data_IF_056984277391
#
_entry.id   IF_056984277391
#
_cell.length_a   1.000
_cell.length_b   1.000
_cell.length_c   1.000
_cell.angle_alpha   90.00
_cell.angle_beta   90.00
_cell.angle_gamma   90.00
#
_symmetry.space_group_name_H-M   'P 1'
#
loop_
_entity.id
_entity.type
_entity.pdbx_description
1 polymer ?
#
# COMPACT_ATOMS: atom_id res chain seq x y z
N UNK A 1 8.35 14.18 -6.06
CA UNK A 1 8.48 13.15 -4.75
C UNK A 1 9.18 12.27 -5.05
N UNK A 2 10.46 12.13 -4.22
CA UNK A 2 11.42 10.72 -4.08
C UNK A 2 10.39 9.69 -3.52
N UNK A 3 11.46 8.55 -3.54
CA UNK A 3 10.75 7.21 -3.16
C UNK A 3 10.93 7.20 -1.68
N UNK A 4 12.05 8.16 -0.84
CA UNK A 4 11.84 8.16 0.67
C UNK A 4 10.21 8.87 1.21
N UNK A 5 10.41 10.28 0.33
CA UNK A 5 9.08 10.78 0.58
C UNK A 5 7.59 9.94 0.48
N UNK A 6 8.05 9.36 -0.69
CA UNK A 6 6.63 8.24 -0.84
C UNK A 6 6.36 6.98 -0.08
N UNK A 7 7.34 6.35 0.34
CA UNK A 7 7.51 5.38 1.42
C UNK A 7 6.84 5.87 2.71
N UNK A 8 6.84 7.07 3.43
CA UNK A 8 6.82 7.81 4.32
C UNK A 8 5.38 8.38 4.50
N UNK A 9 4.45 8.52 3.37
CA UNK A 9 3.36 8.86 3.10
C UNK A 9 2.41 7.80 2.95
N UNK A 10 2.56 6.33 2.15
CA UNK A 10 1.77 5.24 2.33
C UNK A 10 1.89 4.38 3.43
N UNK A 11 3.27 4.82 4.34
CA UNK A 11 3.45 3.69 5.97
C UNK A 11 4.22 2.42 5.22
N UNK A 12 5.07 2.29 4.35
CA UNK A 12 5.60 1.04 3.37
C UNK A 12 7.01 1.05 3.92
N UNK A 13 7.15 -0.10 3.81
CA UNK A 13 9.20 -0.08 3.97
C UNK A 13 9.46 0.59 2.51
N UNK A 14 11.07 1.06 2.06
CA UNK A 14 11.82 1.10 1.40
C UNK A 14 11.69 -0.35 0.57
N UNK A 15 12.12 -1.22 1.52
CA UNK A 15 11.89 -2.30 0.17
C UNK A 15 10.96 -2.87 -0.77
N UNK A 16 9.37 -2.78 0.35
CA UNK A 16 8.68 -2.96 -0.59
C UNK A 16 7.93 -2.16 -1.27
N UNK A 17 8.09 -0.62 -1.24
CA UNK A 17 8.03 0.44 -1.79
C UNK A 17 8.27 0.32 -3.30
N UNK A 18 10.00 0.11 -3.46
CA UNK A 18 10.39 -0.53 -4.41
C UNK A 18 9.92 -1.40 -5.26
N UNK A 19 9.67 -2.50 -4.74
CA UNK A 19 9.56 -3.43 -5.34
C UNK A 19 7.74 -3.31 -6.57
N UNK A 20 7.07 -2.54 -5.51
CA UNK A 20 5.95 -1.79 -6.18
C UNK A 20 6.01 -0.86 -7.06
N UNK A 21 7.32 -0.15 -7.19
CA UNK A 21 7.42 0.77 -8.17
C UNK A 21 7.76 -0.01 -9.35
N UNK A 22 9.01 -0.91 -9.23
CA UNK A 22 9.59 -1.73 -10.63
C UNK A 22 8.08 -2.38 -10.97
N UNK A 23 7.15 -3.15 -10.17
CA UNK A 23 5.96 -3.66 -10.87
C UNK A 23 5.19 -2.39 -11.54
N UNK A 24 4.85 -1.49 -11.68
CA UNK A 24 4.22 0.02 -12.10
C UNK A 24 4.91 0.42 -12.94
N UNK A 25 6.43 0.15 -13.11
CA UNK A 25 7.54 0.90 -14.05
C UNK A 25 7.39 -0.29 -15.12
N UNK A 26 7.49 -1.67 -15.26
CA UNK A 26 7.60 -2.54 -15.92
C UNK A 26 5.90 -2.56 -16.74
N UNK A 27 4.95 -2.05 -16.13
CA UNK A 27 3.77 -2.12 -15.97
C UNK A 27 3.27 -0.67 -17.45
N UNK A 28 4.29 -0.12 -17.74
CA UNK A 28 4.49 1.34 -18.17
C UNK A 28 3.49 2.51 -17.13
N UNK A 29 3.08 1.85 -16.32
CA UNK A 29 2.04 3.59 -15.47
C UNK A 29 3.25 4.48 -15.17
N UNK A 30 3.98 4.47 -14.67
CA UNK A 30 5.43 5.27 -13.99
C UNK A 30 6.45 5.13 -14.41
N UNK A 31 7.16 6.50 -14.40
CA UNK A 31 8.51 6.33 -15.62
C UNK A 31 9.43 6.92 -14.00
N UNK A 32 10.67 6.37 -13.90
CA UNK A 32 12.03 7.02 -12.88
C UNK A 32 12.46 7.85 -13.36
N UNK A 33 12.62 9.08 -13.34
CA UNK A 33 13.51 10.21 -13.62
C UNK A 33 14.75 10.58 -12.47
N UNK A 34 15.81 10.95 -12.93
CA UNK A 34 16.57 11.81 -12.16
C UNK A 34 16.33 12.82 -12.19
N UNK A 35 16.07 13.84 -10.74
CA UNK A 35 15.55 15.16 -10.75
C UNK A 35 16.96 15.95 -11.52
N UNK A 36 16.08 17.03 -11.97
CA UNK A 36 17.17 17.89 -12.65
C UNK A 36 17.74 18.91 -11.54
N UNK A 37 17.30 19.01 -10.33
CA UNK A 37 17.69 20.02 -8.88
C UNK A 37 18.96 19.47 -7.97
N UNK A 38 18.18 17.79 -8.17
CA UNK A 38 19.22 17.48 -6.97
C UNK A 38 19.17 16.54 -8.02
N UNK A 39 20.29 15.67 -8.51
CA UNK A 39 20.50 14.37 -9.35
C UNK A 39 20.74 12.93 -8.56
N UNK A 40 20.89 13.52 -6.86
CA UNK A 40 21.06 12.00 -5.79
C UNK A 40 19.72 11.82 -5.86
N UNK A 41 18.70 12.36 -6.60
CA UNK A 41 17.27 11.80 -6.16
C UNK A 41 16.35 11.23 -7.35
N UNK A 42 15.92 10.09 -7.00
CA UNK A 42 15.00 9.68 -7.96
C UNK A 42 13.57 10.32 -7.94
N UNK A 43 13.35 10.72 -8.80
CA UNK A 43 11.42 11.14 -9.25
C UNK A 43 10.69 10.18 -10.03
N UNK A 44 9.70 10.05 -9.45
CA UNK A 44 8.47 9.17 -9.85
C UNK A 44 7.53 9.89 -10.59
N UNK A 45 7.24 9.65 -11.72
CA UNK A 45 6.06 10.52 -12.57
C UNK A 45 4.87 9.32 -12.96
N UNK A 46 3.67 9.77 -12.97
CA UNK A 46 2.85 8.59 -13.69
C UNK A 46 2.78 9.13 -14.92
N UNK A 47 2.29 7.86 -16.16
CA UNK A 47 2.46 7.69 -17.45
C UNK A 47 0.72 8.47 -17.97
N UNK A 48 0.20 8.77 -19.35
CA UNK A 48 -0.81 8.77 -19.66
C UNK A 48 -1.60 7.36 -19.85
N UNK A 49 -0.93 6.35 -19.66
CA UNK A 49 -1.29 5.05 -19.39
C UNK A 49 -1.75 4.61 -17.56
N UNK A 50 -1.37 5.27 -17.04
CA UNK A 50 -1.71 5.36 -15.45
C UNK A 50 -3.04 5.93 -15.72
N UNK A 51 -2.95 7.57 -15.85
CA UNK A 51 -3.84 8.46 -15.35
C UNK A 51 -5.76 7.86 -16.07
N UNK A 52 -5.26 6.82 -17.40
CA UNK A 52 -6.40 6.22 -17.96
C UNK A 52 -7.01 5.17 -17.12
N UNK A 53 -5.60 4.55 -16.78
CA UNK A 53 -6.16 3.13 -15.67
C UNK A 53 -6.94 3.72 -14.56
N UNK A 54 -6.35 4.78 -13.78
CA UNK A 54 -7.16 5.13 -12.26
C UNK A 54 -8.52 5.89 -12.88
N UNK A 55 -8.72 6.33 -14.06
CA UNK A 55 -9.92 6.93 -14.43
C UNK A 55 -10.77 5.82 -14.46
N UNK A 56 -10.68 4.63 -14.72
CA UNK A 56 -11.31 3.88 -14.97
C UNK A 56 -11.66 2.86 -13.61
N UNK A 57 -10.63 3.09 -12.70
CA UNK A 57 -10.22 2.15 -11.33
C UNK A 57 -11.69 2.15 -10.63
N UNK A 58 -12.44 1.20 -9.93
CA UNK A 58 -13.23 1.60 -9.14
C UNK A 58 -12.67 2.27 -8.26
N UNK A 59 -13.41 3.21 -6.92
CA UNK A 59 -13.38 3.82 -6.15
C UNK A 59 -12.23 3.15 -4.81
N UNK A 60 -10.81 3.45 -4.52
CA UNK A 60 -10.61 2.75 -3.56
C UNK A 60 -11.33 2.08 -2.22
N UNK A 61 -10.83 0.83 -1.75
CA UNK A 61 -11.21 0.07 -0.71
C UNK A 61 -11.39 0.83 0.55
N UNK A 62 -10.49 1.96 0.58
CA UNK A 62 -10.43 2.79 1.66
C UNK A 62 -11.25 4.09 1.43
N UNK A 63 -11.43 4.25 0.32
CA UNK A 63 -12.47 5.53 -0.02
C UNK A 63 -13.81 4.82 0.39
N UNK A 64 -14.33 3.87 0.20
CA UNK A 64 -15.72 2.76 0.00
C UNK A 64 -15.75 2.79 1.46
N UNK A 65 -14.77 2.13 2.45
CA UNK A 65 -14.67 1.54 3.67
C UNK A 65 -14.91 3.22 5.12
N UNK A 66 -14.65 4.36 4.66
CA UNK A 66 -14.74 5.50 4.94
C UNK A 66 -15.96 5.96 5.20
N UNK A 67 -16.48 6.29 3.75
CA UNK A 67 -17.72 6.40 3.33
C UNK A 67 -19.10 5.82 3.69
N UNK A 68 -18.53 4.28 4.49
CA UNK A 68 -19.83 3.66 5.15
C UNK A 68 -19.26 3.70 6.58
N UNK A 69 -18.17 3.96 6.86
CA UNK A 69 -17.98 4.17 8.14
C UNK A 69 -18.59 5.38 8.97
N UNK A 70 -18.02 6.70 7.75
CA UNK A 70 -19.10 7.96 8.48
C UNK A 70 -20.60 7.53 8.68
N UNK A 71 -20.96 6.80 7.85
CA UNK A 71 -22.75 6.97 7.93
C UNK A 71 -22.94 6.08 9.17
N UNK A 72 -22.36 5.53 9.90
CA UNK A 72 -22.28 4.79 11.57
C UNK A 72 -22.60 5.90 12.32
N UNK A 73 -23.35 5.24 13.31
CA UNK A 73 -23.98 6.21 14.41
C UNK A 73 -22.74 6.31 15.41
N UNK A 74 -21.94 7.88 15.64
CA UNK A 74 -21.16 7.67 17.09
C UNK A 74 -20.77 6.63 18.02
N UNK A 75 -21.78 6.24 18.34
CA UNK A 75 -21.08 4.77 19.41
C UNK A 75 -20.85 3.60 18.39
N UNK A 76 -21.53 3.24 17.10
CA UNK A 76 -21.35 2.30 16.45
C UNK A 76 -19.29 2.60 15.93
N UNK A 77 -19.27 3.43 15.95
CA UNK A 77 -17.70 4.22 15.32
C UNK A 77 -17.20 3.82 16.54
N UNK A 78 -16.98 4.16 17.50
CA UNK A 78 -16.37 4.16 19.27
C UNK A 78 -16.56 2.74 19.36
N UNK A 79 -17.48 1.97 18.83
CA UNK A 79 -17.30 0.27 19.57
C UNK A 79 -16.43 -0.11 18.47
N UNK A 80 -16.50 -0.03 17.41
CA UNK A 80 -15.00 -0.18 16.34
C UNK A 80 -13.86 0.02 16.60
N UNK A 81 -13.72 1.55 17.35
CA UNK A 81 -12.60 2.11 17.53
C UNK A 81 -11.96 1.62 18.58
N UNK A 82 -12.67 0.71 19.54
CA UNK A 82 -12.48 0.48 21.02
C UNK A 82 -12.19 -1.13 20.59
N UNK A 83 -12.56 -2.25 19.76
CA UNK A 83 -12.49 -3.30 19.35
C UNK A 83 -11.22 -3.23 18.74
N UNK A 84 -10.71 -2.27 17.80
CA UNK A 84 -9.26 -2.59 16.92
C UNK A 84 -8.45 -2.04 17.94
N UNK A 85 -8.63 -1.34 19.07
CA UNK A 85 -7.24 -0.77 20.69
C UNK A 85 -7.38 -2.13 20.80
N UNK A 86 -8.25 -2.42 21.39
CA UNK A 86 -8.30 -3.74 21.82
C UNK A 86 -7.18 -5.31 21.25
N UNK A 87 -7.22 -5.20 20.05
CA UNK A 87 -6.80 -5.99 19.26
C UNK A 87 -5.36 -5.81 19.01
N UNK A 88 -5.44 -4.25 18.70
CA UNK A 88 -3.81 -3.98 19.13
C UNK A 88 -3.15 -4.05 20.16
N UNK A 89 -3.64 -4.16 21.53
CA UNK A 89 -3.10 -4.25 22.89
C UNK A 89 -2.78 -5.67 23.13
N UNK A 90 -3.71 -6.75 22.66
CA UNK A 90 -3.49 -8.10 22.62
C UNK A 90 -2.01 -8.69 21.53
N UNK A 91 -2.05 -8.29 20.67
CA UNK A 91 -1.05 -8.11 19.34
C UNK A 91 0.27 -7.49 20.36
N UNK A 92 0.22 -6.20 20.94
CA UNK A 92 1.45 -5.98 21.56
C UNK A 92 1.73 -6.46 22.92
N UNK A 93 0.95 -7.09 23.66
CA UNK A 93 0.88 -7.63 25.17
C UNK A 93 1.42 -8.79 25.24
N UNK A 94 2.08 -9.47 24.48
CA UNK A 94 3.28 -10.15 24.53
C UNK A 94 4.13 -9.85 23.15
N UNK A 95 5.72 -9.30 23.71
CA UNK A 95 6.54 -9.63 22.54
C UNK A 95 6.67 -10.65 21.63
N UNK A 96 5.59 -10.91 20.40
CA UNK A 96 6.40 -11.33 18.78
C UNK A 96 6.99 -10.28 18.67
N UNK A 97 7.84 -10.25 18.35
CA UNK A 97 8.83 -9.71 16.71
C UNK A 97 7.71 -10.03 15.60
N UNK A 98 6.66 -9.25 15.52
CA UNK A 98 5.42 -9.03 14.79
C UNK A 98 6.51 -8.66 13.12
N UNK A 99 7.03 -10.10 12.40
CA UNK A 99 7.42 -9.40 11.34
C UNK A 99 5.91 -9.54 10.19
N UNK A 100 6.00 -7.66 9.57
CA UNK A 100 5.04 -7.95 8.54
C UNK A 100 4.51 -9.19 7.93
N UNK A 101 3.08 -9.23 8.84
CA UNK A 101 2.15 -10.28 8.17
C UNK A 101 2.16 -9.92 6.41
N UNK A 102 2.35 -8.46 5.46
CA UNK A 102 2.70 -8.62 4.45
C UNK A 102 3.84 -8.75 3.88
N UNK A 103 4.75 -10.18 4.57
CA UNK A 103 5.17 -10.50 3.40
C UNK A 103 4.69 -10.59 1.45
N UNK A 104 4.99 -9.88 0.96
CA UNK A 104 4.40 -9.94 -0.72
C UNK A 104 5.82 -11.01 -1.31
N UNK A 105 5.80 -12.35 -0.83
CA UNK A 105 6.44 -13.28 -0.91
C UNK A 105 5.89 -13.82 -2.74
N UNK A 106 6.64 -14.30 -3.75
CA UNK A 106 6.49 -14.30 -4.91
C UNK A 106 5.00 -15.22 -4.24
N UNK A 107 3.98 -15.50 -5.18
CA UNK A 107 3.07 -16.48 -5.64
C UNK A 107 4.10 -17.69 -6.15
N UNK A 108 4.37 -18.20 -5.04
CA UNK A 108 4.73 -19.95 -5.51
C UNK A 108 3.23 -20.67 -6.29
N UNK A 109 3.04 -20.71 -7.28
CA UNK A 109 2.37 -21.21 -8.01
C UNK A 109 2.53 -22.93 -8.28
N UNK A 110 2.66 -23.45 -7.01
CA UNK A 110 2.36 -25.20 -7.17
C UNK A 110 2.28 -25.67 -8.65
N UNK A 111 3.49 -25.96 -8.97
CA UNK A 111 2.50 -26.78 -10.67
C UNK A 111 1.46 -27.68 -10.08
N UNK A 112 0.13 -27.57 -10.57
CA UNK A 112 -0.27 -28.82 -10.83
C UNK A 112 0.48 -30.22 -11.52
N UNK A 113 0.53 -31.45 -10.10
CA UNK A 113 0.71 -32.68 -10.71
C UNK A 113 -0.05 -33.28 -11.60
N UNK A 114 -0.01 -32.98 -12.78
CA UNK A 114 -0.72 -33.98 -13.50
C UNK A 114 -0.08 -35.09 -13.49
N UNK A 115 -0.44 -36.21 -13.80
CA UNK A 115 -0.26 -37.82 -13.36
C UNK A 115 -0.36 -38.49 -11.65
#
# INVERSE_FOLDING_TARGET
MSLGELAKAVSLSQATLTGITDRLEKRRLITKMRSEIDRRRVVIQITDACRQLLAQAPPPIQESFLNQFDKLKDWEQSMILSSLQRMVQMINAKDVEAEPVLAAGPIVTMPEKTE
#
